data_IF_035861332737
#
_entry.id   IF_035861332737
#
_cell.length_a   1.000
_cell.length_b   1.000
_cell.length_c   1.000
_cell.angle_alpha   90.00
_cell.angle_beta   90.00
_cell.angle_gamma   90.00
#
_symmetry.space_group_name_H-M   'P 1'
#
loop_
_entity.id
_entity.type
_entity.pdbx_description
1 polymer ?
#
# COMPACT_ATOMS: atom_id res chain seq x y z
N UNK A 1 12.10 4.87 12.77
CA UNK A 1 10.41 5.20 12.04
C UNK A 1 10.71 4.44 10.82
N UNK A 2 11.58 4.44 9.54
CA UNK A 2 11.84 3.46 9.18
C UNK A 2 12.34 2.05 9.34
N UNK A 3 12.60 1.79 10.54
CA UNK A 3 13.01 0.66 11.09
C UNK A 3 11.84 -0.03 11.85
N UNK A 4 10.96 0.99 12.19
CA UNK A 4 9.66 0.40 12.89
C UNK A 4 8.67 0.40 11.59
N UNK A 5 9.04 0.67 10.83
CA UNK A 5 7.92 0.27 9.67
C UNK A 5 8.50 -1.23 9.27
N UNK A 6 9.54 -1.67 8.84
CA UNK A 6 9.70 -2.60 8.71
C UNK A 6 9.68 -4.19 9.92
N UNK A 7 9.43 -3.73 11.25
CA UNK A 7 8.87 -4.83 11.98
C UNK A 7 7.85 -5.13 11.60
N UNK A 8 6.78 -3.99 11.38
CA UNK A 8 5.27 -4.38 10.56
C UNK A 8 5.18 -6.10 9.97
N UNK A 9 4.19 -6.79 10.38
CA UNK A 9 3.83 -8.19 9.87
C UNK A 9 3.48 -8.03 8.46
N UNK A 10 2.61 -7.33 8.04
CA UNK A 10 2.40 -6.74 6.47
C UNK A 10 3.76 -6.26 5.65
N UNK A 11 4.62 -5.56 6.08
CA UNK A 11 5.33 -5.34 5.70
C UNK A 11 6.60 -6.25 5.50
N UNK A 12 6.47 -7.26 6.09
CA UNK A 12 7.78 -8.60 6.01
C UNK A 12 7.07 -9.30 4.97
N UNK A 13 5.54 -9.72 5.00
CA UNK A 13 5.00 -10.40 4.43
C UNK A 13 5.23 -9.84 2.58
N UNK A 14 5.22 -8.34 2.96
CA UNK A 14 5.18 -8.15 0.90
C UNK A 14 6.52 -8.54 0.69
N UNK A 15 7.54 -7.54 1.59
CA UNK A 15 8.83 -8.06 0.88
C UNK A 15 9.15 -9.31 0.87
N UNK A 16 9.13 -10.22 1.57
CA UNK A 16 9.21 -11.57 1.08
C UNK A 16 8.63 -12.13 0.00
N UNK A 17 7.08 -11.97 -0.11
CA UNK A 17 6.22 -12.35 -1.33
C UNK A 17 6.25 -11.57 -2.86
N UNK A 18 6.90 -10.31 -2.57
CA UNK A 18 7.41 -10.04 -3.63
C UNK A 18 9.19 -10.00 -4.18
N UNK A 19 9.41 -10.67 -3.46
CA UNK A 19 11.16 -10.44 -3.78
C UNK A 19 12.10 -9.31 -3.06
N UNK A 20 11.28 -8.11 -2.94
CA UNK A 20 11.93 -7.13 -2.57
C UNK A 20 13.21 -6.97 -1.61
N UNK A 21 13.70 -8.38 -0.76
CA UNK A 21 15.13 -8.58 0.20
C UNK A 21 15.88 -8.78 -1.01
N UNK A 22 15.37 -8.92 -1.81
CA UNK A 22 16.87 -9.76 -2.99
C UNK A 22 17.37 -7.98 -3.89
N UNK A 23 16.70 -7.03 -3.61
CA UNK A 23 16.02 -5.70 -4.35
C UNK A 23 17.32 -5.14 -3.73
N UNK A 24 18.11 -3.87 -5.10
CA UNK A 24 19.13 -3.21 -4.34
C UNK A 24 18.57 -2.51 -2.92
N UNK A 25 19.34 -2.28 -1.87
CA UNK A 25 19.31 -1.20 -0.84
C UNK A 25 18.82 0.08 -1.07
N UNK A 26 19.00 0.69 -2.03
CA UNK A 26 18.54 1.88 -2.21
C UNK A 26 16.92 1.92 -2.84
N UNK A 27 16.37 0.74 -3.29
CA UNK A 27 15.12 0.32 -4.00
C UNK A 27 14.59 0.09 -2.80
N UNK A 28 14.46 -0.84 -1.68
CA UNK A 28 14.21 -1.03 -1.02
C UNK A 28 13.86 0.19 0.19
N UNK A 29 14.37 1.06 0.33
CA UNK A 29 14.61 2.11 1.15
C UNK A 29 13.54 3.32 0.33
N UNK A 30 13.80 3.24 -0.85
CA UNK A 30 12.46 4.32 -1.58
C UNK A 30 11.30 3.26 -1.24
N UNK A 31 11.18 1.97 -1.29
CA UNK A 31 9.45 1.45 -1.09
C UNK A 31 9.57 1.98 0.34
N UNK A 32 10.02 1.78 1.26
CA UNK A 32 10.01 1.61 2.85
C UNK A 32 9.28 3.32 3.00
N UNK A 33 9.96 4.28 1.98
CA UNK A 33 10.21 6.10 2.15
C UNK A 33 8.68 5.95 2.10
N UNK A 34 8.20 5.68 0.48
CA UNK A 34 6.69 5.82 0.07
C UNK A 34 5.47 5.04 0.99
N UNK A 35 6.18 4.43 1.90
CA UNK A 35 5.00 3.35 2.90
C UNK A 35 4.88 3.94 3.71
N UNK A 36 5.91 4.65 4.36
CA UNK A 36 6.01 5.73 5.89
C UNK A 36 5.60 7.01 5.30
N UNK A 37 5.50 7.44 4.12
CA UNK A 37 4.25 8.61 3.91
C UNK A 37 3.35 8.17 3.59
N UNK A 38 3.08 7.29 3.33
CA UNK A 38 1.38 6.71 3.12
C UNK A 38 0.56 6.56 4.28
N UNK A 39 1.37 5.82 5.24
CA UNK A 39 1.01 5.80 6.38
C UNK A 39 0.98 6.27 6.99
N UNK A 40 1.92 7.94 7.43
CA UNK A 40 1.53 8.74 7.77
C UNK A 40 0.23 9.86 7.13
N UNK A 41 0.25 9.99 5.93
CA UNK A 41 -0.89 10.84 5.53
C UNK A 41 -1.75 10.27 5.68
N UNK A 42 -2.39 9.01 5.85
CA UNK A 42 -3.52 8.10 6.02
C UNK A 42 -3.89 7.96 7.61
N UNK A 43 -3.20 8.41 8.61
CA UNK A 43 -2.67 8.38 9.74
C UNK A 43 -2.77 6.70 10.21
N UNK A 44 -2.92 5.93 9.93
CA UNK A 44 -2.51 4.71 9.94
C UNK A 44 -1.34 3.84 9.96
N UNK A 45 -0.90 2.93 10.84
CA UNK A 45 0.50 1.66 10.72
C UNK A 45 0.32 0.61 9.05
N UNK A 46 0.73 0.63 8.59
CA UNK A 46 0.83 -0.34 7.72
C UNK A 46 -0.23 -1.39 7.83
N UNK A 47 -0.07 -2.30 9.54
CA UNK A 47 -0.76 -3.57 9.97
C UNK A 47 -2.25 -2.71 9.64
N UNK A 48 -2.63 -1.72 10.11
CA UNK A 48 -4.00 -1.23 9.67
C UNK A 48 -4.50 -0.90 8.84
N UNK A 49 -3.38 -0.63 8.43
CA UNK A 49 -4.00 0.13 6.73
C UNK A 49 -4.48 -1.42 5.81
N UNK A 50 -3.90 -2.32 6.09
CA UNK A 50 -3.97 -4.04 5.57
C UNK A 50 -5.57 -4.58 6.29
N UNK A 51 -5.67 -4.27 7.54
CA UNK A 51 -6.34 -4.68 8.43
C UNK A 51 -7.95 -3.92 8.03
N UNK A 52 -7.82 -2.87 7.41
CA UNK A 52 -9.01 -1.85 7.60
C UNK A 52 -9.57 -2.31 6.29
N UNK A 53 -8.41 -2.61 5.60
CA UNK A 53 -9.33 -3.24 3.58
C UNK A 53 -10.64 -4.71 4.14
N UNK A 54 -10.63 -5.08 5.05
CA UNK A 54 -11.11 -6.08 5.73
C UNK A 54 -12.07 -6.34 6.44
N UNK A 55 -13.41 -6.65 6.46
CA UNK A 55 -14.72 -6.74 7.23
C UNK A 55 -15.04 -8.31 7.71
N UNK A 56 -15.48 -8.37 8.55
CA UNK A 56 -16.12 -9.91 8.94
C UNK A 56 -17.97 -9.51 8.98
N UNK A 57 -18.13 -10.99 8.22
CA UNK A 57 -19.62 -11.16 7.91
C UNK A 57 -19.86 -11.38 9.02
N UNK A 58 -21.49 -10.56 9.27
CA UNK A 58 -22.36 -10.68 10.82
C UNK A 58 -23.01 -11.98 11.00
N UNK A 59 -22.84 -12.68 10.15
CA UNK A 59 -23.52 -14.30 10.32
C UNK A 59 -22.19 -15.55 10.22
N UNK A 60 -21.44 -15.11 9.48
CA UNK A 60 -20.19 -16.51 9.54
C UNK A 60 -19.03 -16.53 10.42
N UNK A 61 -18.79 -15.04 10.82
CA UNK A 61 -17.64 -14.48 11.14
C UNK A 61 -16.61 -14.24 10.04
N UNK A 62 -17.26 -14.86 9.16
CA UNK A 62 -15.66 -15.19 7.29
C UNK A 62 -15.17 -13.45 7.10
N UNK A 63 -14.11 -13.57 6.68
CA UNK A 63 -13.69 -12.36 6.63
C UNK A 63 -13.51 -11.91 4.92
N UNK A 64 -13.85 -10.68 4.63
CA UNK A 64 -13.80 -10.79 3.10
C UNK A 64 -13.02 -9.45 3.03
N UNK A 65 -12.98 -9.23 1.79
CA UNK A 65 -11.95 -7.54 1.14
C UNK A 65 -13.79 -6.96 0.83
N UNK A 66 -13.77 -5.64 1.32
CA UNK A 66 -14.58 -4.60 1.58
C UNK A 66 -14.14 -3.88 0.40
N UNK A 67 -15.29 -4.10 -0.76
CA UNK A 67 -15.08 -2.82 -1.97
C UNK A 67 -15.04 -1.27 -1.88
N UNK A 68 -16.25 -1.30 -0.90
CA UNK A 68 -16.08 0.48 -0.45
C UNK A 68 -14.66 0.28 0.08
N UNK A 69 -14.36 -0.01 0.85
CA UNK A 69 -13.18 0.28 1.71
C UNK A 69 -12.21 0.11 0.95
N UNK A 70 -11.54 -0.90 -0.34
CA UNK A 70 -10.71 -0.17 -1.14
C UNK A 70 -11.27 0.52 -2.75
N UNK A 71 -12.47 1.11 -2.16
CA UNK A 71 -12.72 2.36 -3.08
C UNK A 71 -11.94 3.82 -2.31
N UNK A 72 -12.09 3.78 -0.94
CA UNK A 72 -11.56 4.45 0.05
C UNK A 72 -10.17 4.31 0.26
N UNK A 73 -9.50 3.29 -0.24
CA UNK A 73 -7.82 3.05 -0.06
C UNK A 73 -7.48 3.92 -1.46
N UNK A 74 -8.25 3.96 -2.65
CA UNK A 74 -7.63 4.16 -3.77
C UNK A 74 -7.66 5.95 -3.72
N UNK A 75 -8.56 6.30 -3.29
CA UNK A 75 -9.25 7.80 -2.93
C UNK A 75 -7.65 8.46 -1.89
N UNK A 76 -7.57 7.92 -0.87
CA UNK A 76 -6.35 8.17 -0.30
C UNK A 76 -5.11 7.48 -1.05
N UNK A 77 -4.67 6.64 -1.91
CA UNK A 77 -3.55 6.90 -2.26
C UNK A 77 -3.52 7.84 -3.47
N UNK A 78 -4.35 8.35 -4.05
CA UNK A 78 -4.81 9.35 -5.25
C UNK A 78 -4.64 10.52 -4.41
N UNK A 79 -4.81 10.37 -3.27
CA UNK A 79 -4.81 12.21 -2.46
C UNK A 79 -3.28 12.08 -2.29
N UNK A 80 -2.65 11.34 -1.29
CA UNK A 80 -1.38 11.18 -1.07
C UNK A 80 -0.42 11.51 -2.18
N UNK A 81 -0.27 11.14 -3.43
CA UNK A 81 -0.40 11.44 -4.75
C UNK A 81 -0.07 12.36 -5.29
N UNK A 82 -1.08 13.51 -4.91
CA UNK A 82 -1.35 14.83 -4.83
C UNK A 82 -0.72 15.80 -4.30
N UNK A 83 -0.49 15.53 -2.91
CA UNK A 83 0.26 15.83 -2.26
C UNK A 83 1.22 16.06 -1.96
N UNK A 84 2.39 14.91 -3.13
CA UNK A 84 3.55 14.42 -2.89
C UNK A 84 4.02 15.71 -4.28
N UNK A 85 3.57 15.75 -4.87
CA UNK A 85 3.66 16.86 -6.33
C UNK A 85 4.00 15.92 -7.38
N UNK A 86 4.02 14.54 -7.20
CA UNK A 86 4.53 13.60 -8.21
C UNK A 86 3.41 13.45 -9.33
N UNK A 87 4.15 13.66 -11.05
CA UNK A 87 3.25 13.79 -12.19
C UNK A 87 3.23 12.26 -13.01
N UNK A 88 2.90 12.48 -14.50
CA UNK A 88 3.24 11.36 -15.06
C UNK A 88 3.48 10.05 -14.44
N UNK A 89 4.40 9.23 -15.02
CA UNK A 89 4.81 8.00 -14.59
C UNK A 89 5.30 7.74 -13.19
N UNK A 90 6.30 9.01 -12.82
CA UNK A 90 6.41 8.55 -11.36
C UNK A 90 5.04 8.64 -10.50
N UNK A 91 4.24 9.31 -10.75
CA UNK A 91 3.12 9.54 -9.87
C UNK A 91 2.59 7.88 -9.97
N UNK A 92 2.40 7.09 -10.49
CA UNK A 92 1.75 6.06 -11.23
C UNK A 92 2.92 4.59 -10.54
N UNK A 93 3.89 4.99 -10.58
CA UNK A 93 5.08 4.21 -10.00
C UNK A 93 4.61 4.07 -8.59
N UNK A 94 4.84 4.97 -7.83
CA UNK A 94 5.08 5.19 -6.62
C UNK A 94 3.60 5.07 -5.70
N UNK A 95 2.26 5.22 -6.30
CA UNK A 95 0.96 5.07 -6.38
C UNK A 95 1.43 3.23 -6.45
N UNK A 96 1.61 2.88 -7.17
CA UNK A 96 1.64 1.35 -7.32
C UNK A 96 2.73 0.49 -6.04
N UNK A 97 3.75 1.11 -5.76
CA UNK A 97 4.78 0.91 -4.13
C UNK A 97 3.04 0.40 -3.17
N UNK A 98 2.43 1.67 -3.32
CA UNK A 98 1.37 0.94 -2.06
C UNK A 98 0.38 0.06 -2.22
N UNK A 99 -0.01 -0.08 -4.03
CA UNK A 99 -1.10 -1.19 -3.96
C UNK A 99 0.03 -2.54 -3.77
N UNK A 100 1.52 -2.52 -4.58
CA UNK A 100 1.92 -3.86 -4.22
C UNK A 100 1.86 -4.23 -2.68
N UNK A 101 2.23 -3.31 -2.12
CA UNK A 101 2.29 -3.96 -0.24
C UNK A 101 1.02 -4.09 0.01
N UNK A 102 -0.42 -4.06 -0.77
CA UNK A 102 -1.58 -4.42 -0.49
C UNK A 102 -2.11 -5.62 -0.88
N UNK A 103 -1.89 -5.69 -2.40
CA UNK A 103 -1.93 -6.90 -3.03
C UNK A 103 -1.22 -8.39 -2.34
N UNK A 104 -0.01 -7.95 -2.02
CA UNK A 104 0.73 -8.76 -1.25
C UNK A 104 0.35 -9.43 0.27
N UNK A 105 -0.42 -8.57 0.66
CA UNK A 105 -1.51 -8.69 1.89
C UNK A 105 -3.07 -9.33 1.78
N UNK A 106 -2.89 -9.87 0.68
CA UNK A 106 -4.27 -10.07 0.43
C UNK A 106 -5.51 -9.57 -0.22
N UNK A 107 -5.31 -7.80 -0.07
CA UNK A 107 -6.08 -6.48 -0.66
C UNK A 107 -5.85 -6.52 -2.49
N UNK A 108 -6.69 -7.01 -2.91
CA UNK A 108 -6.71 -6.88 -4.41
C UNK A 108 -7.21 -5.52 -4.59
N UNK A 109 -6.94 -4.61 -5.40
CA UNK A 109 -6.71 -2.96 -5.64
C UNK A 109 -5.77 -3.05 -6.73
N UNK A 110 -6.91 -2.36 -7.82
CA UNK A 110 -6.46 -1.88 -9.10
C UNK A 110 -6.64 -0.44 -8.80
N UNK A 111 -5.65 0.33 -10.17
CA UNK A 111 -4.77 1.57 -9.99
C UNK A 111 -5.24 1.68 -11.88
N UNK A 112 -4.92 3.73 -11.61
CA UNK A 112 -5.05 4.32 -12.85
C UNK A 112 -3.72 3.62 -13.79
N UNK A 113 -3.65 2.82 -14.72
CA UNK A 113 -2.82 2.90 -15.84
C UNK A 113 -1.99 3.99 -16.55
N UNK A 114 -1.25 4.13 -16.46
CA UNK A 114 -0.40 5.43 -17.53
C UNK A 114 -0.33 5.03 -18.56
N UNK A 115 -0.98 5.84 -19.41
CA UNK A 115 -1.35 5.47 -21.01
C UNK A 115 -0.29 6.47 -21.64
N UNK A 116 0.54 6.94 -21.51
CA UNK A 116 1.29 8.15 -22.64
C UNK A 116 1.30 9.77 -22.18
N UNK A 117 0.60 10.15 -21.84
CA UNK A 117 0.62 11.49 -21.30
C UNK A 117 1.40 12.50 -20.33
#
# INVERSE_FOLDING_TARGET
MTEDIRAADSVKRWFASAGHDAAPAQTQEHYLHVLVQFSAHAGKPPDDLVAFCFLRKRGTGERFVSVKRRVTMNEWIAAFVAEQGWRGKDAVANANIVRGFLIHNGVLIQGKVWTGS
#
